data_IF_503728353292
#
_entry.id   IF_503728353292
#
_cell.length_a   1.000
_cell.length_b   1.000
_cell.length_c   1.000
_cell.angle_alpha   90.00
_cell.angle_beta   90.00
_cell.angle_gamma   90.00
#
_symmetry.space_group_name_H-M   'P 1'
#
loop_
_entity.id
_entity.type
_entity.pdbx_description
1 polymer ?
#
# COMPACT_ATOMS: atom_id res chain seq x y z
N UNK A 1 11.88 -4.62 17.05
CA UNK A 1 11.22 -6.01 16.97
C UNK A 1 10.68 -5.87 15.46
N UNK A 2 10.42 -6.62 14.74
CA UNK A 2 10.02 -6.54 13.79
C UNK A 2 8.05 -6.96 13.52
N UNK A 3 7.60 -6.37 13.65
CA UNK A 3 6.17 -6.48 13.73
C UNK A 3 5.76 -7.19 11.67
N UNK A 4 5.78 -8.24 11.55
CA UNK A 4 5.59 -8.49 10.27
C UNK A 4 4.75 -7.70 9.00
N UNK A 5 6.26 -6.89 8.47
CA UNK A 5 6.37 -6.09 7.69
C UNK A 5 6.38 -6.66 5.84
N UNK A 6 5.70 -6.86 5.45
CA UNK A 6 5.57 -7.62 3.63
C UNK A 6 5.89 -6.15 2.89
N UNK A 7 6.82 -6.43 1.72
CA UNK A 7 7.36 -5.03 0.77
C UNK A 7 6.76 -6.08 -0.58
N UNK A 8 5.79 -5.80 -1.34
CA UNK A 8 5.64 -5.97 -2.33
C UNK A 8 5.76 -4.71 -3.79
N UNK A 9 6.93 -5.67 -4.32
CA UNK A 9 7.24 -4.67 -5.27
C UNK A 9 6.27 -4.75 -7.27
N UNK A 10 5.80 -4.31 -7.49
CA UNK A 10 5.34 -4.00 -8.78
C UNK A 10 5.43 -3.44 -9.91
N UNK A 11 5.77 -4.26 -11.15
CA UNK A 11 6.50 -3.24 -12.24
C UNK A 11 5.33 -1.59 -13.05
N UNK A 12 3.78 -1.92 -12.32
CA UNK A 12 2.66 -1.15 -13.00
C UNK A 12 2.21 -0.31 -11.67
N UNK A 13 2.22 1.47 -12.18
CA UNK A 13 1.90 2.20 -10.89
C UNK A 13 0.04 1.60 -10.87
N UNK A 14 -0.38 1.45 -11.44
CA UNK A 14 -2.23 1.12 -11.46
C UNK A 14 -1.87 -0.47 -10.14
N UNK A 15 -0.98 -1.14 -10.25
CA UNK A 15 -0.91 -2.51 -9.55
C UNK A 15 -1.01 -1.85 -8.39
N UNK A 16 -0.29 -1.27 -7.59
CA UNK A 16 0.05 -0.73 -6.21
C UNK A 16 -0.90 -0.05 -5.51
N UNK A 17 -2.14 0.81 -6.29
CA UNK A 17 -2.93 1.36 -5.71
C UNK A 17 -4.27 0.29 -5.54
N UNK A 18 -4.45 -0.62 -6.41
CA UNK A 18 -5.47 -1.46 -6.89
C UNK A 18 -5.14 -2.37 -5.70
N UNK A 19 -4.05 -2.55 -5.40
CA UNK A 19 -3.81 -3.78 -4.19
C UNK A 19 -4.14 -3.22 -2.58
N UNK A 20 -3.32 -2.02 -2.55
CA UNK A 20 -4.16 -1.13 -1.36
C UNK A 20 -5.23 -0.71 -1.14
N UNK A 21 -6.20 -0.79 -2.30
CA UNK A 21 -7.63 -0.31 -2.14
C UNK A 21 -8.24 -1.64 -1.73
N UNK A 22 -7.48 -2.84 -2.11
CA UNK A 22 -8.15 -4.19 -2.17
C UNK A 22 -7.93 -4.87 -0.36
N UNK A 23 -6.61 -4.04 0.05
CA UNK A 23 -6.28 -4.48 1.58
C UNK A 23 -7.30 -3.33 2.36
N UNK A 24 -7.57 -2.35 1.84
CA UNK A 24 -8.30 -1.73 2.56
C UNK A 24 -9.61 -1.95 2.80
N UNK A 25 -10.30 -2.38 1.61
CA UNK A 25 -11.68 -3.28 1.77
C UNK A 25 -11.90 -4.78 2.22
N UNK A 26 -10.76 -5.05 2.05
CA UNK A 26 -10.68 -6.39 2.71
C UNK A 26 -10.54 -6.55 4.42
N UNK A 27 -9.61 -5.56 4.91
CA UNK A 27 -9.00 -5.73 5.94
C UNK A 27 -9.44 -4.60 7.00
N UNK A 28 -10.22 -3.40 6.49
CA UNK A 28 -9.88 -2.26 7.43
C UNK A 28 -9.01 -1.74 7.41
N UNK A 29 -8.88 -0.28 8.36
CA UNK A 29 -6.84 -0.20 8.41
C UNK A 29 -6.99 1.93 7.76
N UNK A 30 -6.13 1.56 7.57
CA UNK A 30 -5.11 2.90 6.83
C UNK A 30 -4.17 2.55 5.95
N UNK A 31 -4.81 3.59 5.09
CA UNK A 31 -4.30 3.30 3.61
C UNK A 31 -3.69 4.97 3.14
N UNK A 32 -2.30 4.84 2.78
CA UNK A 32 -1.48 6.22 2.59
C UNK A 32 -0.90 6.19 1.24
N UNK A 33 -1.64 6.83 0.49
CA UNK A 33 -0.74 6.92 -0.75
C UNK A 33 0.00 8.40 -1.09
N UNK A 34 1.55 7.83 -1.96
CA UNK A 34 2.59 9.04 -2.29
C UNK A 34 2.74 8.78 -3.28
N UNK A 35 2.46 9.79 -4.13
CA UNK A 35 3.04 10.02 -5.58
C UNK A 35 4.15 10.46 -5.20
N UNK A 36 5.36 9.87 -5.91
CA UNK A 36 6.70 10.82 -6.12
C UNK A 36 6.98 11.44 -6.91
N UNK A 37 7.09 12.60 -7.06
CA UNK A 37 7.40 14.13 -7.90
C UNK A 37 8.28 13.70 -8.74
N UNK A 38 8.11 13.31 -10.58
CA UNK A 38 9.52 13.16 -11.22
C UNK A 38 9.39 11.87 -11.48
N UNK A 39 9.06 10.56 -10.87
CA UNK A 39 9.55 9.45 -11.12
C UNK A 39 7.42 8.99 -11.09
N UNK A 40 6.99 8.15 -12.34
CA UNK A 40 6.43 7.29 -12.49
C UNK A 40 5.73 6.17 -11.48
N UNK A 41 6.10 6.67 -10.18
CA UNK A 41 6.10 5.62 -9.05
C UNK A 41 5.16 6.02 -8.13
N UNK A 42 4.17 4.77 -7.54
CA UNK A 42 3.38 5.04 -6.32
C UNK A 42 3.96 4.21 -5.39
N UNK A 43 3.69 5.11 -4.33
CA UNK A 43 4.18 4.23 -3.04
C UNK A 43 3.00 3.98 -2.28
N UNK A 44 2.73 2.99 -2.03
CA UNK A 44 1.36 2.43 -1.27
C UNK A 44 1.71 2.34 0.26
N UNK A 45 1.33 2.56 1.71
CA UNK A 45 1.50 1.94 2.56
C UNK A 45 0.46 1.70 3.23
N UNK A 46 -0.33 0.88 3.88
CA UNK A 46 -1.27 0.49 4.11
C UNK A 46 -1.15 -0.47 5.96
N UNK A 47 -1.79 -0.16 6.67
CA UNK A 47 -1.69 -0.41 8.17
C UNK A 47 -3.55 -1.21 8.40
N UNK A 48 -3.36 -1.95 9.17
CA UNK A 48 -4.00 -2.48 9.35
C UNK A 48 -4.80 -2.04 10.89
N UNK A 49 -6.37 -1.76 10.99
CA UNK A 49 -6.52 -1.54 12.31
C UNK A 49 -6.41 -2.77 13.45
N UNK A 50 -6.25 -2.26 14.61
CA UNK A 50 -5.85 -3.30 15.87
C UNK A 50 -7.67 -3.88 15.64
N UNK A 51 -7.77 -5.06 15.79
CA UNK A 51 -8.88 -5.62 16.19
C UNK A 51 -9.22 -6.21 17.35
#
# INVERSE_FOLDING_TARGET
>A
QSGDTLVVRTTGVHMVRRLGEALLHAHHGDLALNYRDGEDMLRAQWTRDDA
#
